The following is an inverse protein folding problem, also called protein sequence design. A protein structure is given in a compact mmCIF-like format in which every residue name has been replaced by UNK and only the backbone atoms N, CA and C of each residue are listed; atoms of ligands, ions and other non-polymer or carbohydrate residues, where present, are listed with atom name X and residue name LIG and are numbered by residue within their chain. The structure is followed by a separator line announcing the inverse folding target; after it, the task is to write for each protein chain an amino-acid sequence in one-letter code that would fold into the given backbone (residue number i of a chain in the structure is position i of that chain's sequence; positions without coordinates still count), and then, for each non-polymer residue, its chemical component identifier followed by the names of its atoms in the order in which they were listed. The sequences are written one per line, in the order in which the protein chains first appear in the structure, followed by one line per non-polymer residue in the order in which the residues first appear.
data_IF_054249175467
#
_entry.id   IF_054249175467
#
_cell.length_a   1.000
_cell.length_b   1.000
_cell.length_c   1.000
_cell.angle_alpha   90.00
_cell.angle_beta   90.00
_cell.angle_gamma   90.00
#
_symmetry.space_group_name_H-M   'P 1'
#
loop_
_entity.id
_entity.type
_entity.pdbx_description
1 polymer ?
#
# COMPACT_ATOMS: atom_id res chain seq x y z
N UNK A 1 24.70 -12.98 -9.76
CA UNK A 1 23.88 -13.11 -9.05
C UNK A 1 23.01 -11.78 -8.53
N UNK A 2 22.08 -11.51 -9.89
CA UNK A 2 21.57 -10.44 -10.14
C UNK A 2 20.42 -10.08 -8.92
N UNK A 3 21.05 -9.10 -7.93
CA UNK A 3 19.74 -7.76 -7.19
C UNK A 3 18.59 -8.96 -7.25
N UNK A 4 17.85 -9.40 -6.44
CA UNK A 4 16.59 -9.49 -6.03
C UNK A 4 15.83 -7.86 -5.68
N UNK A 5 15.63 -7.48 -6.72
CA UNK A 5 14.57 -6.42 -7.22
C UNK A 5 13.38 -7.13 -6.16
N UNK A 6 12.74 -6.57 -4.93
CA UNK A 6 11.23 -6.72 -4.43
C UNK A 6 11.03 -6.08 -5.37
N UNK A 7 10.27 -7.01 -6.32
CA UNK A 7 8.85 -6.58 -7.25
C UNK A 7 7.61 -6.71 -5.91
N UNK A 8 7.72 -4.87 -5.56
CA UNK A 8 6.35 -4.69 -4.87
C UNK A 8 5.59 -5.51 -5.42
N UNK A 9 4.46 -6.33 -4.70
CA UNK A 9 3.14 -7.23 -5.68
C UNK A 9 2.06 -5.78 -5.92
N UNK A 10 2.18 -4.70 -5.96
CA UNK A 10 1.58 -3.43 -6.38
C UNK A 10 2.54 -2.77 -6.84
N UNK A 11 1.89 -2.52 -8.41
CA UNK A 11 2.33 -1.62 -9.86
C UNK A 11 2.90 -0.18 -8.56
N UNK A 12 3.62 0.52 -8.64
CA UNK A 12 3.59 1.96 -7.67
C UNK A 12 3.25 2.88 -8.78
N UNK A 13 2.71 2.66 -9.89
CA UNK A 13 2.02 3.36 -10.99
C UNK A 13 0.70 3.11 -10.02
N UNK A 14 -0.17 2.37 -9.67
CA UNK A 14 -1.67 2.43 -9.80
C UNK A 14 -1.48 2.92 -8.58
N UNK A 15 -0.57 3.25 -7.73
CA UNK A 15 -0.80 4.40 -6.44
C UNK A 15 -0.49 5.90 -6.62
N UNK A 16 0.09 6.19 -7.92
CA UNK A 16 0.39 7.40 -8.55
C UNK A 16 -0.83 7.81 -9.34
N UNK A 17 -1.58 7.43 -10.34
CA UNK A 17 -3.11 7.57 -10.52
C UNK A 17 -4.16 7.84 -9.22
N UNK A 18 -4.01 7.21 -8.13
CA UNK A 18 -4.83 7.09 -7.05
C UNK A 18 -4.90 8.20 -6.43
N UNK A 19 -3.78 8.68 -6.29
CA UNK A 19 -3.21 9.72 -5.46
C UNK A 19 -3.04 10.98 -6.50
N UNK A 20 -3.82 11.51 -7.58
CA UNK A 20 -3.64 12.69 -7.87
C UNK A 20 -2.00 12.82 -8.49
N UNK A 21 -1.65 12.24 -8.89
CA UNK A 21 -0.29 12.42 -9.48
C UNK A 21 1.02 12.66 -8.12
N UNK A 22 0.38 11.83 -7.03
CA UNK A 22 1.77 12.10 -5.87
C UNK A 22 1.97 10.94 -5.36
N UNK A 23 3.37 10.81 -5.21
CA UNK A 23 3.80 9.56 -4.18
C UNK A 23 2.83 9.28 -3.12
N UNK A 24 2.77 8.19 -2.58
CA UNK A 24 2.16 7.73 -1.36
C UNK A 24 2.98 8.66 0.33
N UNK A 25 4.05 9.16 0.33
CA UNK A 25 4.78 9.72 1.28
C UNK A 25 4.40 11.47 0.91
N UNK A 26 3.85 11.98 -0.65
CA UNK A 26 3.41 13.26 -0.76
C UNK A 26 2.12 13.70 -0.10
N UNK A 27 1.41 12.30 -0.90
CA UNK A 27 -0.27 12.51 -0.62
C UNK A 27 -0.52 12.23 1.05
N UNK A 28 0.27 11.71 1.99
CA UNK A 28 0.11 11.37 3.32
C UNK A 28 0.69 13.10 3.75
N UNK A 29 1.28 13.73 3.41
CA UNK A 29 1.32 15.32 3.80
C UNK A 29 0.15 15.94 4.44
N UNK A 30 -0.62 15.69 3.60
CA UNK A 30 -2.28 15.89 4.17
C UNK A 30 -3.26 15.03 4.66
N UNK A 31 -3.93 15.54 5.49
CA UNK A 31 -5.22 15.17 5.83
C UNK A 31 -5.92 14.29 4.88
N UNK A 32 -5.93 14.70 4.00
CA UNK A 32 -7.54 13.91 2.60
C UNK A 32 -6.37 13.47 2.04
N UNK A 33 -5.06 13.81 1.95
CA UNK A 33 -4.77 12.04 1.11
C UNK A 33 -3.74 11.10 2.14
N UNK A 34 -3.81 11.56 3.57
CA UNK A 34 -3.96 10.42 4.45
C UNK A 34 -4.96 9.65 4.59
N UNK A 35 -6.05 9.39 4.14
CA UNK A 35 -7.06 9.31 4.14
C UNK A 35 -7.48 8.26 2.92
N UNK A 36 -6.88 8.97 1.85
CA UNK A 36 -6.66 8.32 0.02
C UNK A 36 -5.77 7.27 0.58
N UNK A 37 -4.32 7.43 1.23
CA UNK A 37 -3.71 6.17 1.12
C UNK A 37 -3.87 5.14 2.02
N UNK A 38 -4.80 5.61 2.96
CA UNK A 38 -5.10 4.73 3.90
C UNK A 38 -6.36 3.48 3.25
N UNK A 39 -7.13 4.00 2.07
CA UNK A 39 -8.11 3.02 1.84
C UNK A 39 -7.50 2.37 0.82
N UNK A 40 -6.45 2.88 0.35
CA UNK A 40 -5.86 2.06 -1.01
C UNK A 40 -5.06 0.94 -0.44
N UNK A 41 -3.90 1.71 0.57
CA UNK A 41 -3.28 0.20 1.64
C UNK A 41 -4.55 -0.85 1.96
N UNK A 42 -5.92 -0.31 2.22
CA UNK A 42 -6.68 -0.90 3.06
C UNK A 42 -7.13 -2.51 1.93
N UNK A 43 -7.49 -1.52 0.53
CA UNK A 43 -7.53 -2.51 -0.80
C UNK A 43 -6.61 -3.73 -0.85
N UNK A 44 -5.18 -2.98 -0.99
CA UNK A 44 -4.32 -3.84 -1.23
C UNK A 44 -4.58 -5.40 -0.05
N UNK A 45 -4.20 -4.83 1.37
CA UNK A 45 -4.53 -5.93 2.21
C UNK A 45 -5.89 -6.74 2.04
N UNK A 46 -7.00 -6.07 1.64
CA UNK A 46 -7.87 -6.89 1.61
C UNK A 46 -7.32 -8.20 0.16
N UNK A 47 -6.85 -7.45 -1.27
CA UNK A 47 -6.46 -8.76 -1.69
C UNK A 47 -5.67 -9.59 -1.45
N UNK A 48 -4.58 -9.19 -0.73
CA UNK A 48 -3.28 -9.46 -0.22
C UNK A 48 -4.03 -11.26 1.02
N UNK A 49 -5.13 -10.71 1.65
CA UNK A 49 -5.60 -11.79 2.52
C UNK A 49 -7.02 -12.90 1.43
N UNK A 50 -7.03 -12.35 0.08
CA UNK A 50 -7.58 -13.26 -0.48
C UNK A 50 -6.78 -14.12 -1.15
N UNK A 51 -5.60 -13.35 -1.40
CA UNK A 51 -4.34 -14.63 -2.10
C UNK A 51 -3.95 -15.12 -0.83
N UNK A 52 -3.59 -15.13 0.25
CA UNK A 52 -3.49 -15.78 1.39
C UNK A 52 -4.42 -17.53 1.34
N UNK A 53 -5.62 -16.75 1.11
CA UNK A 53 -6.82 -17.97 1.57
C UNK A 53 -7.02 -18.78 0.47
N UNK A 54 -6.35 -18.65 -0.81
CA UNK A 54 -6.46 -19.31 -2.22
C UNK A 54 -4.97 -19.83 -1.96
N UNK A 55 -4.28 -20.23 -0.83
CA UNK A 55 -2.69 -20.97 -1.17
C UNK A 55 -1.82 -19.65 -2.11
N UNK A 56 -2.00 -18.39 -2.09
CA UNK A 56 -1.11 -18.03 -2.79
C UNK A 56 -0.28 -16.73 -1.84
N UNK A 57 1.14 -16.62 -2.50
CA UNK A 57 1.85 -15.78 -1.54
C UNK A 57 1.07 -14.32 -1.55
N UNK A 58 1.40 -13.87 -0.02
CA UNK A 58 0.77 -12.50 0.40
C UNK A 58 1.47 -11.54 0.69
N UNK A 59 1.61 -10.22 0.49
CA UNK A 59 2.08 -9.23 1.15
C UNK A 59 1.72 -9.09 2.23
N UNK A 60 3.00 -7.92 3.54
CA UNK A 60 2.34 -7.64 4.30
C UNK A 60 2.86 -6.31 4.13
N UNK A 61 1.64 -5.18 4.54
CA UNK A 61 1.91 -3.74 4.52
C UNK A 61 2.25 -3.16 5.67
N UNK A 62 2.50 -3.69 7.00
CA UNK A 62 2.67 -3.26 7.98
C UNK A 62 4.06 -2.35 7.93
N UNK A 63 4.79 -2.67 7.24
CA UNK A 63 6.23 -2.02 6.89
C UNK A 63 5.43 -0.55 6.05
N UNK A 64 5.00 -0.50 5.82
CA UNK A 64 4.62 0.44 4.43
C UNK A 64 3.70 1.57 5.55
N UNK A 65 2.65 0.80 6.19
CA UNK A 65 2.22 1.62 7.02
C UNK A 65 3.32 2.50 7.82
N UNK A 66 3.93 1.61 8.72
CA UNK A 66 5.05 2.66 9.25
C UNK A 66 5.21 3.54 8.61
N UNK A 67 6.33 3.22 7.77
CA UNK A 67 7.06 4.17 7.13
C UNK A 67 6.30 5.16 6.41
N UNK A 68 4.80 5.06 6.40
CA UNK A 68 3.70 6.33 6.01
C UNK A 68 3.15 7.29 6.97
N UNK A 69 3.66 6.96 8.66
CA UNK A 69 2.70 7.54 9.33
C UNK A 69 1.37 7.29 9.41
N UNK A 70 0.47 6.08 8.87
CA UNK A 70 -0.82 5.83 8.54
C UNK A 70 -0.93 4.47 8.92
N UNK A 71 -1.52 4.74 10.32
CA UNK A 71 -1.87 3.22 11.05
C UNK A 71 -2.97 2.78 10.28
N UNK A 72 -3.33 1.75 10.58
CA UNK A 72 -4.67 1.07 9.74
C UNK A 72 -6.00 2.12 10.93
N UNK A 73 -7.03 1.64 9.72
CA UNK A 73 -8.05 2.66 10.83
C UNK A 73 -8.92 1.79 11.23
N UNK A 74 -9.15 1.70 12.75
CA UNK A 74 -8.99 1.40 13.78
C UNK A 74 -11.02 1.80 13.86
N UNK A 75 -11.68 0.77 13.67
CA UNK A 75 -13.21 1.51 13.17
C UNK A 75 -13.94 2.08 15.01
#
# INVERSE_FOLDING_TARGET
MADGKKVLPIDMRELYWALDGKTPREAARTKAGRRKVNDLLKQFENKSERATRAGQPAFDFSDIREELGVPPDIP
#
